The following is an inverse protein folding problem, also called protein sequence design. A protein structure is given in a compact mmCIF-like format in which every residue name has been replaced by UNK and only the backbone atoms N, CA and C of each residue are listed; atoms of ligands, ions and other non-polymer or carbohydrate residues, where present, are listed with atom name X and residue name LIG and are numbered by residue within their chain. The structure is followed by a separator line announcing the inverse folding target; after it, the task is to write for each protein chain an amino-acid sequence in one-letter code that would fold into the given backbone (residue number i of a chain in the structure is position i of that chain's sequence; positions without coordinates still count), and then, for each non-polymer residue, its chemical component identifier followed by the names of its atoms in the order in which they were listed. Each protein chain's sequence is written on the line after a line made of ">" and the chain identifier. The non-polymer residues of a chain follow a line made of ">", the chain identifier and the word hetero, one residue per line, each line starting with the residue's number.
data_IF_192824189342
#
_entry.id   IF_192824189342
#
_cell.length_a   1.000
_cell.length_b   1.000
_cell.length_c   1.000
_cell.angle_alpha   90.00
_cell.angle_beta   90.00
_cell.angle_gamma   90.00
#
_symmetry.space_group_name_H-M   'P 1'
#
loop_
_entity.id
_entity.type
_entity.pdbx_description
1 polymer ?
#
# COMPACT_ATOMS: atom_id res chain seq x y z
N UNK A 1 -6.33 -4.00 -15.13
CA UNK A 1 -5.27 -4.77 -16.66
C UNK A 1 -4.25 -5.53 -15.72
N UNK A 2 -4.54 -6.61 -16.02
CA UNK A 2 -3.70 -7.61 -15.10
C UNK A 2 -2.45 -8.06 -15.16
N UNK A 3 -1.49 -7.24 -13.39
CA UNK A 3 -0.45 -6.89 -13.33
C UNK A 3 0.54 -8.72 -13.94
N UNK A 4 -0.95 -9.53 -13.99
CA UNK A 4 -0.32 -11.22 -13.95
C UNK A 4 0.38 -11.42 -15.23
N UNK A 5 -0.41 -11.24 -16.78
CA UNK A 5 0.05 -11.30 -17.46
C UNK A 5 1.46 -10.01 -18.16
N UNK A 6 2.11 -10.10 -17.16
CA UNK A 6 3.21 -9.78 -17.63
C UNK A 6 4.54 -9.91 -16.73
N UNK A 7 4.60 -10.86 -16.14
CA UNK A 7 5.48 -12.29 -15.79
C UNK A 7 5.90 -13.17 -16.44
N UNK A 8 6.04 -12.50 -17.74
CA UNK A 8 6.88 -13.16 -18.65
C UNK A 8 8.58 -12.88 -18.25
N UNK A 9 9.02 -13.70 -19.04
CA UNK A 9 10.99 -13.57 -18.95
C UNK A 9 11.67 -11.79 -18.94
N UNK A 10 10.79 -11.31 -20.05
CA UNK A 10 10.98 -10.17 -20.00
C UNK A 10 10.89 -8.94 -18.30
N UNK A 11 10.67 -9.32 -17.23
CA UNK A 11 10.27 -8.96 -16.18
C UNK A 11 11.89 -8.72 -15.16
N UNK A 12 12.59 -9.77 -15.30
CA UNK A 12 13.63 -9.64 -14.86
C UNK A 12 14.81 -8.36 -15.51
N UNK A 13 14.38 -7.14 -16.39
CA UNK A 13 14.90 -6.27 -16.89
C UNK A 13 14.22 -5.19 -16.60
N UNK A 14 12.85 -4.93 -15.83
CA UNK A 14 12.03 -3.74 -15.54
C UNK A 14 12.69 -3.06 -14.25
N UNK A 15 12.99 -1.76 -14.12
CA UNK A 15 12.45 -1.32 -12.97
C UNK A 15 11.39 -0.73 -12.91
N UNK A 16 10.80 -0.75 -11.68
CA UNK A 16 9.76 -0.47 -11.38
C UNK A 16 9.88 0.75 -10.50
N UNK A 17 9.46 1.91 -10.56
CA UNK A 17 9.77 2.73 -9.47
C UNK A 17 8.61 2.98 -8.02
N UNK A 18 7.49 1.82 -8.12
CA UNK A 18 6.66 2.09 -7.46
C UNK A 18 7.62 0.90 -6.60
N UNK A 19 7.60 -0.50 -6.88
CA UNK A 19 8.67 -1.26 -5.80
C UNK A 19 9.81 -0.22 -5.18
N UNK A 20 10.67 0.37 -6.22
CA UNK A 20 11.78 0.87 -5.23
C UNK A 20 11.04 2.38 -4.33
N UNK A 21 10.16 2.72 -4.66
CA UNK A 21 9.90 4.03 -3.51
C UNK A 21 9.45 2.94 -2.24
N UNK A 22 8.80 1.92 -2.54
CA UNK A 22 8.40 1.24 -1.42
C UNK A 22 9.64 0.42 -0.64
N UNK A 23 10.61 0.27 -1.41
CA UNK A 23 12.03 0.09 -0.73
C UNK A 23 12.63 0.75 0.01
N UNK A 24 12.95 2.52 -1.11
CA UNK A 24 13.18 3.86 -0.12
C UNK A 24 12.38 4.07 1.14
N UNK A 25 11.33 3.87 1.19
CA UNK A 25 10.80 4.09 2.45
C UNK A 25 11.11 3.70 3.46
N UNK A 26 11.27 2.08 3.53
CA UNK A 26 11.94 1.24 4.21
C UNK A 26 13.27 1.48 4.77
N UNK A 27 14.28 1.83 3.77
CA UNK A 27 15.55 2.45 4.04
C UNK A 27 15.58 3.67 4.60
N UNK A 28 14.95 4.50 4.06
CA UNK A 28 14.75 5.92 5.18
C UNK A 28 14.27 5.81 6.62
N UNK A 29 13.58 4.66 7.07
CA UNK A 29 12.83 4.77 7.85
C UNK A 29 14.45 3.76 8.99
N UNK A 30 14.92 2.65 8.25
CA UNK A 30 16.01 2.58 8.67
C UNK A 30 17.04 3.16 8.85
N UNK A 31 16.88 4.33 8.34
CA UNK A 31 17.79 5.46 8.38
C UNK A 31 17.77 6.12 9.85
N UNK A 32 16.89 6.58 9.98
CA UNK A 32 16.22 7.34 11.12
C UNK A 32 16.70 6.14 12.55
N UNK A 33 16.20 5.30 12.17
CA UNK A 33 16.55 3.95 13.59
C UNK A 33 17.94 3.87 13.59
N UNK A 34 18.43 3.42 12.99
CA UNK A 34 20.04 3.76 13.55
C UNK A 34 20.47 5.15 13.45
N UNK A 35 20.79 5.51 14.35
CA UNK A 35 21.40 6.96 14.76
C UNK A 35 22.53 7.10 15.86
N UNK A 36 23.12 6.03 16.32
CA UNK A 36 23.82 6.09 16.98
C UNK A 36 25.53 6.47 16.38
N UNK A 37 26.07 6.89 17.05
CA UNK A 37 27.72 7.50 16.13
C UNK A 37 28.56 6.88 16.54
N UNK A 38 28.72 5.33 16.11
CA UNK A 38 29.27 4.45 15.58
C UNK A 38 29.67 4.25 14.35
N UNK A 39 30.37 3.90 14.01
CA UNK A 39 31.46 3.45 12.41
C UNK A 39 30.60 2.55 11.31
N UNK A 40 29.43 1.90 11.95
CA UNK A 40 28.67 0.30 11.43
C UNK A 40 27.62 1.48 10.99
N UNK A 41 26.91 1.95 11.62
CA UNK A 41 25.54 2.95 11.58
C UNK A 41 25.91 3.90 10.60
N UNK A 42 26.72 5.01 11.10
CA UNK A 42 27.17 6.02 9.85
C UNK A 42 27.44 5.18 8.62
N UNK A 43 28.09 4.34 8.12
CA UNK A 43 28.27 3.49 7.07
C UNK A 43 26.83 3.23 6.14
N UNK A 44 25.67 3.04 7.53
CA UNK A 44 24.78 2.42 7.29
C UNK A 44 24.04 3.35 6.50
N UNK A 45 24.16 4.46 7.66
CA UNK A 45 23.31 5.95 7.17
C UNK A 45 23.61 6.71 5.44
N UNK A 46 24.93 6.28 5.32
CA UNK A 46 25.53 7.07 3.93
C UNK A 46 25.37 5.86 2.87
N UNK A 47 25.58 4.93 3.25
CA UNK A 47 24.81 3.99 1.95
C UNK A 47 23.32 4.07 1.33
N UNK A 48 22.36 4.54 2.69
CA UNK A 48 20.83 4.16 2.55
C UNK A 48 20.65 5.40 1.71
N UNK A 49 21.94 6.67 1.87
CA UNK A 49 21.48 8.55 1.60
C UNK A 49 22.73 8.27 -0.26
N UNK A 50 23.10 7.56 -0.11
CA UNK A 50 23.45 6.88 -1.66
C UNK A 50 22.59 6.75 -1.99
N UNK A 51 22.03 5.55 -1.91
CA UNK A 51 21.06 4.68 -2.50
C UNK A 51 19.85 6.08 -2.84
N UNK A 52 19.14 6.58 -1.76
CA UNK A 52 18.09 7.41 -1.40
C UNK A 52 17.99 8.81 -2.79
N UNK A 53 19.34 9.45 -3.00
CA UNK A 53 19.76 10.52 -3.56
C UNK A 53 20.44 10.08 -5.02
N UNK A 54 20.65 8.62 -5.48
CA UNK A 54 20.49 8.23 -6.72
C UNK A 54 19.23 7.65 -7.66
N UNK A 55 18.11 8.03 -7.24
CA UNK A 55 16.64 7.72 -7.38
C UNK A 55 16.37 8.47 -9.01
N UNK A 56 16.39 8.46 -9.70
CA UNK A 56 15.92 9.49 -10.86
C UNK A 56 14.44 9.83 -11.00
N UNK A 57 13.74 10.75 -10.13
CA UNK A 57 12.59 10.31 -9.81
C UNK A 57 11.89 11.26 -11.10
N UNK A 58 12.60 12.49 -11.78
CA UNK A 58 12.43 13.00 -13.15
C UNK A 58 12.45 12.48 -14.21
N UNK A 59 13.40 11.62 -14.37
CA UNK A 59 13.48 10.28 -15.35
C UNK A 59 12.18 9.58 -15.77
N UNK A 60 11.12 9.06 -14.86
CA UNK A 60 10.32 8.38 -14.90
C UNK A 60 8.84 9.71 -15.18
N UNK A 61 9.41 10.99 -15.04
CA UNK A 61 7.93 11.94 -15.77
C UNK A 61 8.32 12.17 -17.04
N UNK A 62 9.39 11.54 -17.75
CA UNK A 62 9.68 11.70 -19.22
C UNK A 62 9.22 13.24 -19.62
N UNK A 63 9.47 14.55 -18.85
CA UNK A 63 9.29 15.66 -18.97
C UNK A 63 7.79 15.77 -19.12
N UNK A 64 6.95 14.95 -18.32
CA UNK A 64 4.76 15.29 -17.99
C UNK A 64 5.04 15.80 -17.21
N UNK A 65 4.12 16.04 -16.95
CA UNK A 65 3.39 16.09 -15.22
C UNK A 65 2.66 14.99 -14.85
N UNK A 66 3.44 13.89 -14.52
CA UNK A 66 2.98 12.98 -14.39
C UNK A 66 4.27 11.79 -14.12
N UNK A 67 4.21 10.67 -13.43
CA UNK A 67 5.39 9.29 -13.40
C UNK A 67 4.82 8.52 -13.95
N UNK A 68 5.72 7.69 -14.57
CA UNK A 68 5.17 6.63 -15.71
C UNK A 68 6.04 5.19 -14.44
N UNK A 69 5.10 3.79 -14.62
CA UNK A 69 5.24 2.53 -13.61
C UNK A 69 6.08 2.27 -14.23
N UNK A 70 6.48 2.22 -15.25
CA UNK A 70 7.62 1.34 -15.73
C UNK A 70 9.19 1.53 -16.76
N UNK A 71 9.74 1.00 -16.28
CA UNK A 71 10.87 1.39 -17.37
C UNK A 71 11.55 0.50 -17.71
N UNK A 72 12.35 -0.49 -18.76
CA UNK A 72 13.46 -1.18 -19.26
C UNK A 72 14.37 -0.91 -20.19
N UNK A 73 15.30 -1.47 -19.98
CA UNK A 73 16.57 -1.01 -20.85
C UNK A 73 16.63 -1.68 -22.41
N UNK A 74 15.32 -2.99 -22.53
CA UNK A 74 15.09 -3.44 -23.82
C UNK A 74 13.77 -2.81 -24.27
N UNK A 75 13.18 -1.94 -23.85
CA UNK A 75 11.26 -1.68 -24.27
C UNK A 75 11.18 0.20 -23.41
N UNK A 76 12.40 0.05 -23.31
CA UNK A 76 12.28 1.81 -22.84
C UNK A 76 10.33 2.24 -22.22
N UNK A 77 9.66 2.54 -22.20
CA UNK A 77 8.61 3.31 -21.45
C UNK A 77 7.27 2.62 -22.07
N UNK A 78 7.73 1.46 -22.97
CA UNK A 78 7.02 0.75 -24.22
C UNK A 78 5.45 0.42 -23.22
N UNK A 79 5.43 0.35 -21.96
CA UNK A 79 3.73 -0.04 -21.07
C UNK A 79 3.58 1.08 -20.90
N UNK A 80 3.91 2.59 -20.79
CA UNK A 80 3.72 3.08 -20.54
C UNK A 80 2.62 3.91 -19.57
N UNK A 81 2.58 2.96 -18.89
CA UNK A 81 1.20 2.99 -17.33
C UNK A 81 1.62 3.98 -16.42
N UNK A 82 0.96 5.20 -16.35
CA UNK A 82 0.88 6.25 -15.45
C UNK A 82 0.61 5.49 -13.76
N UNK A 83 1.60 5.83 -13.06
CA UNK A 83 1.05 6.13 -11.61
C UNK A 83 0.02 7.33 -11.28
N UNK A 84 -1.19 6.94 -11.22
CA UNK A 84 -2.35 8.19 -10.66
C UNK A 84 -3.39 7.38 -10.25
N UNK A 85 -3.81 8.27 -9.67
CA UNK A 85 -5.67 7.84 -9.01
C UNK A 85 -4.96 7.27 -7.48
N UNK A 86 -6.46 7.20 -6.75
CA UNK A 86 -6.23 6.36 -5.46
C UNK A 86 -5.47 4.51 -5.66
N UNK A 87 -4.38 4.61 -5.02
CA UNK A 87 -3.82 3.24 -5.08
C UNK A 87 -2.78 3.34 -3.82
N UNK A 88 -1.64 2.34 -4.12
CA UNK A 88 -0.77 2.07 -3.31
C UNK A 88 0.45 2.80 -3.57
N UNK A 89 0.61 4.05 -4.64
CA UNK A 89 1.85 4.58 -4.72
C UNK A 89 1.89 6.30 -4.38
N UNK A 90 1.11 6.25 -4.15
CA UNK A 90 1.18 8.41 -3.00
C UNK A 90 2.83 8.34 -2.65
N UNK A 91 3.36 7.10 -2.01
CA UNK A 91 4.76 6.94 -1.60
C UNK A 91 5.61 7.89 -3.08
N UNK A 92 5.59 7.40 -4.09
CA UNK A 92 6.01 7.50 -5.11
C UNK A 92 6.20 9.15 -5.11
N UNK A 93 4.93 9.73 -4.82
CA UNK A 93 4.98 11.17 -4.97
C UNK A 93 5.94 11.72 -4.05
N UNK A 94 5.11 11.30 -2.76
CA UNK A 94 5.99 12.00 -1.96
C UNK A 94 7.75 11.73 -1.97
N UNK A 95 7.92 10.97 -1.96
CA UNK A 95 9.63 10.57 -2.28
C UNK A 95 9.96 11.28 -3.52
N UNK A 96 9.55 11.86 -4.58
CA UNK A 96 9.77 11.96 -5.52
C UNK A 96 9.72 13.49 -5.36
N UNK A 97 9.25 14.54 -4.72
CA UNK A 97 9.11 15.37 -4.38
C UNK A 97 10.25 15.92 -3.05
N UNK A 98 10.54 14.62 -1.90
CA UNK A 98 11.10 14.61 -1.11
C UNK A 98 12.87 14.51 -1.59
N UNK A 99 12.97 14.16 -2.72
CA UNK A 99 14.12 13.71 -3.55
C UNK A 99 15.36 15.40 -3.25
N UNK A 100 16.32 15.24 -2.78
CA UNK A 100 17.16 16.36 -2.78
C UNK A 100 18.34 16.47 -3.88
N UNK A 101 18.14 15.40 -4.89
CA UNK A 101 18.98 15.33 -6.07
C UNK A 101 17.72 15.51 -7.69
N UNK A 102 16.62 15.25 -7.27
CA UNK A 102 16.05 15.03 -8.47
C UNK A 102 14.30 14.86 -7.81
N UNK A 103 14.10 16.15 -7.81
CA UNK A 103 12.82 16.59 -7.00
C UNK A 103 11.71 16.71 -8.05
N UNK A 104 10.89 16.40 -8.01
CA UNK A 104 9.33 17.05 -8.83
C UNK A 104 8.87 18.04 -8.09
N UNK A 105 8.32 18.91 -9.14
CA UNK A 105 7.55 19.96 -8.69
C UNK A 105 5.81 19.34 -8.43
N UNK A 106 5.21 20.22 -7.96
CA UNK A 106 3.54 20.08 -7.40
C UNK A 106 2.94 19.98 -8.39
N UNK A 107 2.68 20.56 -10.06
CA UNK A 107 1.97 20.28 -10.92
C UNK A 107 2.01 18.83 -11.26
N UNK A 108 3.29 17.56 -10.81
CA UNK A 108 3.01 16.62 -11.11
C UNK A 108 2.37 15.81 -10.37
N UNK A 109 2.48 16.16 -9.44
CA UNK A 109 1.51 15.61 -8.02
C UNK A 109 -0.28 15.98 -8.57
N UNK A 110 -0.48 17.13 -8.77
CA UNK A 110 -1.75 17.15 -9.38
C UNK A 110 -1.92 16.83 -10.59
N UNK A 111 -1.68 16.85 -11.60
CA UNK A 111 -1.84 16.60 -12.67
C UNK A 111 -1.64 15.19 -12.69
N UNK A 112 -0.77 14.06 -12.61
CA UNK A 112 -0.28 13.16 -12.41
C UNK A 112 -1.35 12.01 -11.18
N UNK A 113 -1.08 12.26 -10.34
CA UNK A 113 -2.06 11.53 -9.18
C UNK A 113 -3.36 11.87 -8.94
N UNK A 114 -3.71 13.09 -8.57
CA UNK A 114 -4.69 13.73 -7.99
C UNK A 114 -5.42 13.89 -9.22
N UNK A 115 -5.28 13.98 -10.43
CA UNK A 115 -5.71 14.06 -11.93
C UNK A 115 -6.60 15.47 -11.68
N UNK A 116 -5.89 16.67 -11.24
CA UNK A 116 -6.72 17.64 -10.87
C UNK A 116 -8.58 17.53 -10.55
N UNK A 117 -8.30 16.59 -9.29
CA UNK A 117 -9.33 15.70 -8.39
C UNK A 117 -10.24 15.08 -9.37
N UNK A 118 -10.19 14.67 -10.23
CA UNK A 118 -10.71 13.48 -10.82
C UNK A 118 -10.45 11.99 -10.36
N UNK A 119 -10.11 11.96 -9.26
CA UNK A 119 -10.03 10.47 -8.37
C UNK A 119 -10.89 10.95 -7.12
N UNK A 120 -11.73 11.93 -7.08
CA UNK A 120 -12.93 12.02 -6.20
C UNK A 120 -13.74 11.23 -6.34
N UNK A 121 -14.15 10.19 -5.24
CA UNK A 121 -15.25 9.73 -5.10
C UNK A 121 -16.65 9.73 -5.13
N UNK A 122 -16.53 10.59 -3.79
CA UNK A 122 -17.93 11.49 -2.64
C UNK A 122 -19.09 10.37 -3.00
N UNK A 123 -18.95 8.66 -3.32
CA UNK A 123 -19.99 7.80 -3.40
C UNK A 123 -19.98 7.50 -1.93
N UNK A 124 -20.77 6.91 -1.27
CA UNK A 124 -21.39 6.32 -0.21
C UNK A 124 -21.75 4.91 -0.51
N UNK A 125 -21.12 3.99 0.42
CA UNK A 125 -20.95 2.16 0.25
C UNK A 125 -21.23 1.38 1.50
N UNK A 126 -21.99 0.83 2.23
CA UNK A 126 -22.59 0.47 2.83
C UNK A 126 -23.10 1.48 4.27
N UNK A 127 -23.47 2.62 3.72
CA UNK A 127 -23.74 3.81 3.83
C UNK A 127 -22.20 4.49 5.23
N UNK A 128 -21.21 4.19 4.29
CA UNK A 128 -19.81 4.51 4.68
C UNK A 128 -19.92 5.60 3.39
N UNK A 129 -19.48 6.76 3.98
CA UNK A 129 -18.91 7.76 2.56
C UNK A 129 -17.33 7.57 2.22
N UNK A 130 -16.90 7.54 0.86
CA UNK A 130 -15.47 7.36 0.78
C UNK A 130 -15.26 8.69 -0.27
N UNK A 131 -14.21 9.27 0.55
CA UNK A 131 -13.71 10.92 -0.55
C UNK A 131 -13.37 10.78 -1.57
N UNK A 132 -12.34 9.48 -1.74
CA UNK A 132 -11.19 9.39 -3.15
C UNK A 132 -11.51 7.88 -3.42
N UNK A 133 -11.21 7.64 -4.84
CA UNK A 133 -11.12 6.29 -5.30
C UNK A 133 -12.18 5.42 -6.26
N UNK A 134 -11.67 4.67 -6.65
CA UNK A 134 -12.95 3.49 -7.46
C UNK A 134 -14.36 2.92 -6.43
N UNK A 135 -15.21 2.91 -7.00
CA UNK A 135 -16.43 2.47 -5.96
C UNK A 135 -15.77 1.02 -5.25
N UNK A 136 -16.57 1.46 -3.95
CA UNK A 136 -16.10 1.08 -2.73
C UNK A 136 -14.36 0.44 -2.33
N UNK A 137 -13.55 1.38 -2.77
CA UNK A 137 -12.16 1.61 -2.76
C UNK A 137 -11.33 1.14 -3.51
N UNK A 138 -11.28 -0.12 -4.09
CA UNK A 138 -10.70 -1.25 -4.74
C UNK A 138 -9.80 -1.85 -4.00
N UNK A 139 -8.98 -2.68 -3.96
CA UNK A 139 -7.88 -3.68 -3.40
C UNK A 139 -7.72 -2.81 -2.08
N UNK A 140 -7.71 -3.42 -0.59
CA UNK A 140 -7.30 -2.89 0.38
C UNK A 140 -6.03 -2.58 0.60
N UNK A 141 -4.89 -3.29 -0.21
CA UNK A 141 -3.71 -2.47 0.18
C UNK A 141 -3.24 -1.18 -0.06
N UNK A 142 -4.11 -0.59 -0.90
CA UNK A 142 -4.22 0.94 -1.74
C UNK A 142 -4.10 1.75 -0.23
N UNK A 143 -4.63 1.24 0.69
CA UNK A 143 -4.50 1.82 2.53
C UNK A 143 -3.73 1.44 3.04
N UNK A 144 -2.83 0.32 2.61
CA UNK A 144 -1.51 0.64 3.79
C UNK A 144 -0.30 0.30 3.41
N UNK A 145 -0.09 0.44 1.83
CA UNK A 145 1.61 0.32 1.80
C UNK A 145 2.32 1.94 1.32
N UNK A 146 1.99 2.61 1.10
CA UNK A 146 2.42 4.02 1.53
C UNK A 146 1.83 4.41 2.80
N UNK A 147 0.97 4.08 3.23
CA UNK A 147 0.90 4.49 4.92
C UNK A 147 1.68 3.33 6.09
N UNK A 148 2.55 2.50 5.54
CA UNK A 148 3.66 2.02 6.59
C UNK A 148 4.41 3.18 7.31
N UNK A 149 5.24 3.92 6.08
CA UNK A 149 5.95 5.24 6.65
C UNK A 149 5.36 6.49 6.96
N UNK A 150 4.32 6.59 5.70
CA UNK A 150 3.21 8.46 5.92
C UNK A 150 2.33 7.93 7.08
N UNK A 151 2.83 8.63 7.66
CA UNK A 151 1.68 8.65 9.32
C UNK A 151 0.17 9.51 8.48
N UNK A 152 -0.97 8.84 8.30
CA UNK A 152 -2.14 8.86 7.60
C UNK A 152 -2.45 10.17 9.16
N UNK A 153 -2.53 10.22 9.90
CA UNK A 153 -3.38 10.86 11.16
C UNK A 153 -3.09 12.29 10.77
N UNK A 154 -3.92 13.31 10.88
CA UNK A 154 -4.05 14.75 10.64
C UNK A 154 -3.49 14.84 9.09
N UNK A 155 -3.04 13.92 8.54
CA UNK A 155 -2.57 13.78 6.93
C UNK A 155 -3.69 14.63 6.28
N UNK A 156 -3.51 15.52 5.81
CA UNK A 156 -4.87 16.18 4.76
C UNK A 156 -3.94 16.92 3.43
N UNK A 157 -5.14 16.72 2.43
CA UNK A 157 -5.01 17.58 1.37
C UNK A 157 -5.65 18.40 1.38
N UNK A 158 -6.27 18.84 -0.20
CA UNK A 158 -7.39 19.87 -0.76
C UNK A 158 -8.65 18.88 -0.62
N UNK A 159 -8.33 17.34 -1.16
CA UNK A 159 -9.32 16.69 -1.17
C UNK A 159 -9.91 15.69 -0.40
N UNK A 160 -8.61 15.01 0.69
CA UNK A 160 -9.15 14.27 1.64
C UNK A 160 -8.54 14.68 3.04
N UNK A 161 -8.68 14.13 4.03
CA UNK A 161 -8.15 13.43 4.86
C UNK A 161 -7.84 11.89 5.07
N UNK A 162 -6.46 11.51 5.30
CA UNK A 162 -6.23 10.22 4.88
C UNK A 162 -6.23 9.49 5.75
N UNK A 163 -6.51 9.90 6.88
CA UNK A 163 -7.07 8.54 8.05
C UNK A 163 -7.83 8.16 7.89
N UNK A 164 -9.05 9.20 7.55
CA UNK A 164 -10.27 9.12 7.59
C UNK A 164 -10.91 7.91 6.19
N UNK A 165 -9.69 8.53 5.23
CA UNK A 165 -9.99 7.68 3.22
C UNK A 165 -9.61 6.35 3.91
N UNK A 166 -9.03 5.74 4.46
CA UNK A 166 -8.43 4.48 4.99
C UNK A 166 -8.88 3.99 5.79
N UNK A 167 -9.82 4.49 6.75
CA UNK A 167 -10.66 4.09 7.46
C UNK A 167 -12.01 3.33 6.71
N UNK A 168 -12.26 4.57 6.08
CA UNK A 168 -13.99 4.56 5.62
C UNK A 168 -13.29 3.24 4.30
N UNK A 169 -12.19 3.18 3.58
CA UNK A 169 -11.73 2.24 3.05
C UNK A 169 -11.85 0.59 3.33
N UNK A 170 -11.36 0.66 4.82
CA UNK A 170 -11.12 -0.55 5.61
C UNK A 170 -12.96 -0.57 5.83
N UNK A 171 -13.34 -0.12 6.49
CA UNK A 171 -14.36 -0.50 7.30
C UNK A 171 -15.72 -0.97 5.85
N UNK A 172 -15.41 -0.18 4.82
CA UNK A 172 -16.65 -0.57 3.34
C UNK A 172 -16.06 -2.37 2.91
N UNK A 173 -14.70 -2.22 3.11
CA UNK A 173 -14.31 -3.91 3.09
C UNK A 173 -14.46 -5.00 3.52
N UNK A 174 -14.54 -4.18 5.06
CA UNK A 174 -15.00 -5.01 5.91
C UNK A 174 -16.85 -5.28 6.28
N UNK A 175 -17.51 -4.23 5.54
CA UNK A 175 -19.06 -4.25 5.64
C UNK A 175 -19.38 -5.29 4.27
N UNK A 176 -18.99 -5.13 3.37
CA UNK A 176 -18.62 -5.88 2.25
C UNK A 176 -18.70 -7.39 2.26
N UNK A 177 -17.85 -7.75 3.29
CA UNK A 177 -17.31 -8.87 3.81
C UNK A 177 -18.81 -9.75 5.06
N UNK A 178 -19.27 -8.71 5.39
CA UNK A 178 -20.41 -8.97 6.53
C UNK A 178 -21.88 -9.21 5.71
N UNK A 179 -21.85 -8.24 4.83
CA UNK A 179 -23.06 -8.14 4.06
C UNK A 179 -23.44 -9.17 3.18
N UNK A 180 -21.90 -10.05 2.65
CA UNK A 180 -22.22 -11.26 1.81
C UNK A 180 -22.61 -11.22 0.63
N UNK A 181 -22.58 -9.61 -0.32
CA UNK A 181 -24.28 -9.93 -0.85
C UNK A 181 -23.76 -11.11 -2.80
N UNK A 182 -22.70 -11.80 -2.44
CA UNK A 182 -21.97 -12.81 -3.29
C UNK A 182 -22.43 -13.79 -2.39
N UNK A 183 -23.08 -14.46 -1.67
CA UNK A 183 -23.29 -15.31 -0.93
C UNK A 183 -22.47 -16.14 -0.32
N UNK A 184 -20.60 -16.02 -0.57
CA UNK A 184 -19.74 -16.74 -0.23
C UNK A 184 -19.81 -17.24 1.33
N UNK A 185 -19.39 -18.44 1.49
CA UNK A 185 -19.55 -19.53 2.96
C UNK A 185 -18.14 -18.66 2.99
N UNK A 186 -17.78 -18.80 4.42
CA UNK A 186 -16.89 -18.59 5.11
C UNK A 186 -16.93 -16.99 5.23
N UNK A 187 -17.70 -16.13 4.92
CA UNK A 187 -17.47 -14.15 4.79
C UNK A 187 -18.33 -14.17 6.27
N UNK A 188 -18.31 -13.01 6.89
CA UNK A 188 -18.57 -13.02 7.83
C UNK A 188 -17.47 -11.44 9.17
N UNK A 189 -18.07 -11.13 10.48
CA UNK A 189 -17.44 -10.03 11.12
C UNK A 189 -16.24 -10.63 11.61
N UNK A 190 -15.98 -11.69 11.58
CA UNK A 190 -14.69 -12.16 12.01
C UNK A 190 -13.69 -12.94 10.86
N UNK A 191 -14.13 -13.12 9.80
CA UNK A 191 -13.59 -13.21 8.52
C UNK A 191 -13.55 -12.61 7.45
N UNK A 192 -13.15 -11.73 7.38
CA UNK A 192 -13.03 -10.31 6.07
C UNK A 192 -11.43 -10.06 5.58
N UNK A 193 -11.78 -9.23 4.52
CA UNK A 193 -10.43 -8.93 4.02
C UNK A 193 -10.25 -8.90 2.50
N UNK A 194 -10.50 -8.26 1.49
CA UNK A 194 -10.34 -8.60 0.50
C UNK A 194 -9.57 -7.61 -0.41
N UNK A 195 -8.21 -7.83 -1.03
CA UNK A 195 -7.40 -7.62 -1.87
C UNK A 195 -6.29 -8.26 -2.83
N UNK A 196 -5.48 -7.52 -3.24
CA UNK A 196 -4.44 -8.18 -4.24
C UNK A 196 -3.86 -9.98 -3.13
N UNK A 197 -4.44 -10.66 -3.81
CA UNK A 197 -3.81 -11.93 -3.60
C UNK A 197 -3.52 -13.43 -4.55
N UNK A 198 -3.17 -14.31 -4.15
CA UNK A 198 -3.30 -15.76 -4.47
C UNK A 198 -4.89 -16.28 -4.54
N UNK A 199 -5.36 -17.17 -5.40
CA UNK A 199 -6.42 -17.28 -5.56
C UNK A 199 -6.69 -18.77 -5.99
N UNK A 200 -7.84 -19.79 -5.79
CA UNK A 200 -7.56 -20.77 -6.56
C UNK A 200 -7.31 -21.07 -8.10
N UNK A 201 -7.76 -19.90 -8.83
CA UNK A 201 -6.93 -19.92 -10.25
C UNK A 201 -5.32 -19.23 -10.76
N UNK A 202 -4.81 -18.80 -9.72
CA UNK A 202 -3.76 -18.22 -9.42
C UNK A 202 -3.41 -16.76 -8.70
N UNK A 203 -3.28 -15.46 -9.41
CA UNK A 203 -3.36 -14.47 -8.58
C UNK A 203 -4.35 -13.38 -9.38
N UNK A 204 -4.84 -12.81 -8.54
CA UNK A 204 -5.84 -11.31 -8.45
C UNK A 204 -5.70 -10.05 -7.96
N UNK A 205 -6.55 -8.89 -8.41
CA UNK A 205 -6.33 -7.83 -7.75
C UNK A 205 -7.48 -7.80 -7.07
N UNK A 206 -7.89 -8.46 -6.28
CA UNK A 206 -9.87 -8.89 -5.75
C UNK A 206 -10.08 -7.13 -4.76
N UNK A 207 -11.06 -7.11 -5.03
CA UNK A 207 -12.05 -5.91 -4.28
C UNK A 207 -13.13 -6.29 -4.11
N UNK A 208 -14.37 -5.28 -3.77
CA UNK A 208 -15.44 -6.08 -3.91
C UNK A 208 -15.93 -5.58 -4.74
N UNK A 209 -15.58 -4.97 -5.99
CA UNK A 209 -15.85 -4.78 -7.11
C UNK A 209 -15.41 -6.44 -8.18
N UNK A 210 -14.44 -7.09 -7.57
CA UNK A 210 -13.75 -8.11 -8.22
C UNK A 210 -13.62 -9.40 -7.26
N UNK A 211 -14.59 -9.65 -6.59
CA UNK A 211 -14.68 -10.13 -5.18
C UNK A 211 -14.94 -12.22 -5.80
N UNK A 212 -13.99 -12.90 -5.18
CA UNK A 212 -14.13 -14.17 -6.05
C UNK A 212 -14.50 -15.30 -4.91
N UNK A 213 -14.80 -14.59 -3.89
CA UNK A 213 -15.21 -15.33 -2.87
C UNK A 213 -13.79 -16.02 -1.95
N UNK A 214 -12.72 -14.93 -1.70
CA UNK A 214 -11.17 -14.97 -1.28
C UNK A 214 -10.88 -14.22 -0.10
N UNK A 215 -10.45 -14.70 1.03
CA UNK A 215 -9.97 -14.00 1.80
C UNK A 215 -8.35 -13.29 1.96
N UNK A 216 -8.09 -12.61 2.54
CA UNK A 216 -6.36 -12.17 2.84
C UNK A 216 -6.09 -11.99 3.94
N UNK A 217 -5.28 -12.73 5.01
CA UNK A 217 -5.12 -11.47 6.30
C UNK A 217 -4.45 -11.14 5.58
N UNK A 218 -4.07 -10.08 5.29
CA UNK A 218 -3.12 -9.39 5.11
C UNK A 218 -3.91 -8.27 4.89
N UNK A 219 -5.37 -8.11 4.46
CA UNK A 219 -6.20 -6.93 3.81
C UNK A 219 -6.48 -6.59 5.72
N UNK A 220 -7.44 -7.64 6.20
CA UNK A 220 -7.42 -7.23 7.80
C UNK A 220 -6.33 -6.98 8.92
N UNK A 221 -5.59 -7.87 8.81
CA UNK A 221 -4.29 -7.24 9.59
C UNK A 221 -3.66 -6.29 9.53
N UNK A 222 -3.61 -5.44 8.32
CA UNK A 222 -2.84 -4.52 8.01
C UNK A 222 -3.33 -3.16 8.22
N UNK A 223 -4.62 -3.55 8.54
CA UNK A 223 -5.99 -2.52 8.63
C UNK A 223 -5.99 -2.11 10.05
N UNK A 224 -5.35 -2.67 11.27
CA UNK A 224 -5.34 -2.44 12.40
C UNK A 224 -5.29 -0.90 13.02
N UNK A 225 -4.26 0.13 12.28
CA UNK A 225 -4.56 1.27 12.73
C UNK A 225 -5.77 1.74 12.93
N UNK A 226 -6.87 1.31 11.72
CA UNK A 226 -7.79 2.10 10.89
C UNK A 226 -9.00 1.28 11.84
N UNK A 227 -8.93 -0.09 11.92
CA UNK A 227 -10.55 -1.44 12.22
C UNK A 227 -9.79 -1.89 13.18
N UNK A 228 -9.33 -1.56 14.49
CA UNK A 228 -8.91 -2.13 15.77
C UNK A 228 -9.43 -3.33 16.31
N UNK A 229 -10.93 -3.24 16.57
CA UNK A 229 -11.99 -4.12 17.21
C UNK A 229 -12.55 -4.83 15.69
N UNK A 230 -12.51 -5.16 14.46
CA UNK A 230 -12.58 -5.52 13.53
C UNK A 230 -11.15 -6.23 13.27
N UNK A 231 -10.16 -5.77 12.98
CA UNK A 231 -8.99 -6.41 13.29
C UNK A 231 -8.60 -7.24 13.65
N UNK A 232 -8.81 -7.10 15.13
CA UNK A 232 -8.93 -8.03 16.76
C UNK A 232 -9.70 -9.24 16.17
N UNK A 233 -10.56 -9.21 16.10
CA UNK A 233 -11.84 -10.35 15.44
C UNK A 233 -11.24 -11.62 14.68
N UNK A 234 -10.89 -10.55 13.74
CA UNK A 234 -10.13 -11.26 12.46
C UNK A 234 -8.77 -12.25 12.72
N UNK A 235 -7.63 -11.52 13.60
CA UNK A 235 -6.96 -12.54 13.89
C UNK A 235 -7.00 -13.15 15.19
N UNK A 236 -7.60 -12.92 15.94
CA UNK A 236 -8.29 -14.15 16.74
C UNK A 236 -8.93 -15.63 16.11
N UNK A 237 -10.10 -15.36 14.94
CA UNK A 237 -10.64 -16.31 13.85
C UNK A 237 -9.56 -16.72 12.98
N UNK A 238 -8.58 -16.21 12.70
CA UNK A 238 -7.86 -16.56 12.12
C UNK A 238 -6.63 -17.49 12.86
N UNK A 239 -6.21 -17.29 13.67
CA UNK A 239 -4.63 -17.72 14.39
C UNK A 239 -6.11 -18.82 15.46
N UNK A 240 -7.10 -18.89 15.92
CA UNK A 240 -7.38 -19.96 16.93
C UNK A 240 -8.47 -21.27 16.23
N UNK A 241 -8.79 -20.54 14.86
CA UNK A 241 -10.19 -21.56 14.16
C UNK A 241 -9.52 -21.80 13.13
N UNK A 242 -8.70 -21.32 12.35
CA UNK A 242 -8.22 -21.72 11.05
C UNK A 242 -6.74 -21.64 10.99
N UNK A 243 -6.08 -22.12 12.31
CA UNK A 243 -4.72 -22.10 12.62
C UNK A 243 -4.06 -23.40 11.59
N UNK A 244 -4.87 -24.66 11.60
CA UNK A 244 -4.20 -25.49 11.08
C UNK A 244 -3.91 -25.65 9.61
N UNK A 245 -4.93 -24.77 8.89
CA UNK A 245 -4.56 -24.54 7.42
C UNK A 245 -4.08 -23.46 7.22
N UNK A 246 -4.32 -22.35 8.10
CA UNK A 246 -3.97 -20.74 7.89
C UNK A 246 -2.54 -20.50 7.91
N UNK A 247 -2.01 -20.93 9.32
CA UNK A 247 -0.35 -20.47 10.09
C UNK A 247 0.47 -21.64 10.06
N UNK A 248 1.68 -21.22 9.04
CA UNK A 248 2.86 -22.00 8.95
C UNK A 248 4.07 -21.70 9.57
N UNK A 249 4.95 -21.35 8.73
CA UNK A 249 6.51 -21.18 9.36
C UNK A 249 6.61 -20.04 9.48
N UNK A 250 6.03 -19.07 8.60
CA UNK A 250 6.44 -17.33 8.33
C UNK A 250 4.74 -16.86 8.40
N UNK A 251 4.66 -17.24 9.32
CA UNK A 251 2.79 -16.48 10.03
C UNK A 251 1.75 -17.09 9.35
N UNK A 252 0.95 -16.48 8.72
CA UNK A 252 -0.68 -16.56 7.57
C UNK A 252 0.14 -16.71 6.63
N UNK A 253 -0.33 -17.62 5.95
CA UNK A 253 -0.20 -18.10 4.40
C UNK A 253 -1.53 -16.39 4.00
N UNK A 254 -1.08 -16.34 2.02
CA UNK A 254 -1.38 -14.95 2.13
C UNK A 254 -2.97 -15.33 1.16
N UNK A 255 -3.83 -16.30 1.21
CA UNK A 255 -5.25 -16.22 0.80
C UNK A 255 -5.84 -17.43 0.87
N UNK A 256 -7.31 -17.29 1.25
CA UNK A 256 -8.05 -19.02 1.74
C UNK A 256 -9.37 -18.62 1.40
N UNK A 257 -10.05 -19.41 1.03
CA UNK A 257 -11.39 -19.55 0.72
C UNK A 257 -12.39 -20.69 1.49
N UNK A 258 -13.07 -20.59 2.33
CA UNK A 258 -14.03 -21.57 2.54
C UNK A 258 -15.25 -21.96 1.70
N UNK A 259 -15.55 -20.97 0.97
CA UNK A 259 -16.59 -21.73 0.04
C UNK A 259 -16.25 -22.41 -0.67
N UNK A 260 -14.85 -22.40 -1.36
CA UNK A 260 -14.09 -23.27 -2.20
C UNK A 260 -13.25 -24.71 -1.48
N UNK A 261 -13.11 -24.47 -0.42
CA UNK A 261 -12.63 -25.26 0.40
C UNK A 261 -10.91 -25.68 0.08
N UNK A 262 -10.54 -23.91 -0.08
CA UNK A 262 -8.99 -23.53 -0.70
C UNK A 262 -8.42 -23.13 0.07
N UNK A 263 -7.35 -23.26 0.23
CA UNK A 263 -5.78 -22.12 1.25
C UNK A 263 -4.78 -22.18 0.47
N UNK A 264 -4.26 -21.50 0.54
CA UNK A 264 -3.05 -20.82 -0.32
C UNK A 264 -1.57 -21.41 0.56
N UNK A 265 -0.89 -22.03 -0.14
CA UNK A 265 0.57 -22.62 1.07
C UNK A 265 1.46 -21.86 0.55
N UNK A 266 1.53 -20.67 0.25
CA UNK A 266 2.20 -19.55 -0.40
C UNK A 266 2.45 -18.34 0.56
N UNK A 267 3.33 -17.54 0.82
CA UNK A 267 3.92 -16.24 1.37
C UNK A 267 4.26 -15.33 0.72
N UNK A 268 3.91 -14.35 0.12
CA UNK A 268 3.69 -13.25 -0.53
C UNK A 268 4.68 -12.22 0.27
N UNK A 269 5.98 -11.53 -0.03
CA UNK A 269 6.84 -11.11 1.22
C UNK A 269 5.90 -9.68 1.21
N UNK A 270 5.32 -9.13 0.52
CA UNK A 270 4.99 -8.05 -0.08
C UNK A 270 3.62 -7.79 0.94
N UNK A 271 2.76 -8.87 1.11
CA UNK A 271 1.55 -9.29 1.67
C UNK A 271 1.69 -9.75 3.40
N UNK A 272 2.69 -10.31 3.72
CA UNK A 272 3.15 -10.17 4.93
C UNK A 272 3.77 -9.18 5.89
N UNK A 273 4.47 -8.15 5.14
CA UNK A 273 5.31 -7.27 5.96
C UNK A 273 4.22 -6.06 6.46
N UNK A 274 3.43 -5.86 5.62
CA UNK A 274 2.23 -5.24 6.27
C UNK A 274 1.60 -5.26 7.66
N UNK A 275 1.21 -6.66 7.52
CA UNK A 275 0.81 -7.09 9.01
C UNK A 275 1.69 -6.71 9.88
N UNK A 276 2.32 -7.30 10.40
CA UNK A 276 4.02 -6.48 11.04
C UNK A 276 3.47 -5.18 11.27
N UNK A 277 4.46 -4.29 10.09
CA UNK A 277 4.51 -2.93 10.41
C UNK A 277 3.28 -2.49 10.79
N UNK A 278 2.32 -2.71 10.17
CA UNK A 278 1.14 -1.57 10.70
C UNK A 278 0.44 -2.05 11.99
N UNK A 279 0.83 -3.41 12.43
CA UNK A 279 0.14 -3.86 13.66
C UNK A 279 1.40 -3.00 14.70
N UNK A 280 2.54 -2.78 14.37
CA UNK A 280 3.41 -2.14 15.31
C UNK A 280 3.46 -0.81 15.11
N UNK A 281 2.92 -0.37 14.26
CA UNK A 281 2.82 1.52 13.67
C UNK A 281 1.15 1.40 14.62
N UNK A 282 -0.28 0.27 14.94
CA UNK A 282 -1.40 0.60 15.90
C UNK A 282 -0.32 0.90 17.52
N UNK A 283 0.37 -0.22 17.65
CA UNK A 283 1.01 -0.32 19.07
C UNK A 283 2.13 0.88 19.35
N UNK A 284 2.85 1.30 18.36
CA UNK A 284 3.75 2.03 19.31
C UNK A 284 3.77 3.57 18.15
N UNK A 285 3.46 3.46 17.38
CA UNK A 285 3.90 4.29 16.00
C UNK A 285 4.86 4.61 15.65
N UNK A 286 5.91 3.42 15.55
CA UNK A 286 7.74 3.71 15.32
C UNK A 286 7.72 3.66 13.96
N UNK A 287 7.13 3.43 13.46
CA UNK A 287 7.72 3.20 11.31
C UNK A 287 7.06 5.12 11.45
N UNK A 288 6.16 5.38 11.46
CA UNK A 288 5.43 6.36 11.58
C UNK A 288 6.51 7.72 12.31
N UNK A 289 6.71 7.61 13.18
CA UNK A 289 7.48 9.00 13.91
C UNK A 289 8.88 8.79 13.11
N UNK A 290 9.47 7.54 12.99
CA UNK A 290 10.62 7.79 12.27
C UNK A 290 10.85 8.05 10.75
N UNK A 291 9.77 7.74 10.05
CA UNK A 291 9.78 8.55 8.98
C UNK A 291 9.39 9.77 8.68
N UNK A 292 8.44 10.44 9.63
CA UNK A 292 7.86 11.32 9.89
C UNK A 292 8.98 13.00 10.23
N UNK A 293 10.12 12.04 10.92
CA UNK A 293 10.83 12.65 11.29
C UNK A 293 12.40 12.92 10.51
N UNK A 294 12.06 12.67 9.55
CA UNK A 294 13.06 12.81 7.98
C UNK A 294 12.54 14.63 7.74
N UNK A 295 13.41 15.21 7.99
CA UNK A 295 13.17 16.74 7.56
C UNK A 295 13.05 16.70 5.93
N UNK A 296 13.92 15.77 5.05
CA UNK A 296 13.40 16.02 3.67
C UNK A 296 12.23 15.05 3.42
N UNK A 297 11.55 14.05 4.12
CA UNK A 297 10.21 13.94 3.67
C UNK A 297 8.97 15.06 4.24
N UNK A 298 9.42 16.07 5.22
CA UNK A 298 8.69 17.13 5.87
C UNK A 298 8.30 17.76 4.84
N UNK A 299 9.60 18.36 4.10
CA UNK A 299 10.19 19.51 3.00
C UNK A 299 8.78 18.63 2.04
N UNK A 300 9.36 17.67 1.52
CA UNK A 300 8.41 17.47 0.15
C UNK A 300 7.02 16.99 0.16
N UNK A 301 6.50 16.82 1.61
CA UNK A 301 4.87 16.69 1.96
C UNK A 301 4.20 18.20 2.13
N UNK A 302 5.35 18.89 2.17
CA UNK A 302 4.87 20.24 2.54
C UNK A 302 4.59 21.24 1.07
N UNK A 303 5.59 20.84 0.06
CA UNK A 303 6.09 21.32 -1.23
C UNK A 303 4.50 20.73 -2.09
N UNK A 304 3.90 19.71 -1.96
CA UNK A 304 2.66 19.04 -2.82
C UNK A 304 1.64 19.56 -2.08
N UNK A 305 1.40 20.55 -0.57
CA UNK A 305 0.24 21.04 0.12
C UNK A 305 -0.63 20.67 0.96
N UNK A 306 0.85 19.08 1.30
CA UNK A 306 -0.25 18.04 2.50
C UNK A 306 -0.18 19.35 3.88
N UNK A 307 -0.80 18.85 4.89
CA UNK A 307 -0.95 19.44 6.21
C UNK A 307 -0.96 17.96 7.04
N UNK A 308 -0.46 18.39 8.22
CA UNK A 308 -0.16 17.02 8.79
C UNK A 308 0.45 17.76 10.53
#
# INVERSE_FOLDING_TARGET
>A
RDIVGSRGLGDVYKRQIVETALLVQGLLIVRQYFSNDNDEEIELRNRITNIWENVEWTWYTQGQNKITWHWSPNHDFSINLDVRGWNEALIVYVLASSSPTYPINTDVYNDGWTRNGAFVNSGTFYDIFLPIGENFGGPLFYSHYSFIGIDPRNLEDQYTNYFDQNRAHSLINYDHCVTNPNNFDGYSDVSWGITASTNYNGYSAHSPNNDLGVISPTAALSSFPYTPLESKKAIENFYYNLNDELWGDYGFYDAFSIHYNWYSERYLAIDQGPIILMIENYRTQLLWNLFMQDQEIVEGLNNLGFIF
#
